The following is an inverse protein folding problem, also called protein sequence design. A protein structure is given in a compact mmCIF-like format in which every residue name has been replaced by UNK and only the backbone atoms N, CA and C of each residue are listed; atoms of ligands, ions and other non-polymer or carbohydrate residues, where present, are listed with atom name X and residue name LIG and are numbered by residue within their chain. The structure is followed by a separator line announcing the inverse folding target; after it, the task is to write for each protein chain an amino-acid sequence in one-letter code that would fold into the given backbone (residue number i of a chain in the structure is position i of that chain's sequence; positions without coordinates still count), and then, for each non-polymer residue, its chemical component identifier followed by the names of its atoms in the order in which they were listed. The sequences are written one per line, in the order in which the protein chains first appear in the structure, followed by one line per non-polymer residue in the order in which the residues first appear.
data_IF_160715648033
#
_entry.id   IF_160715648033
#
_cell.length_a   1.000
_cell.length_b   1.000
_cell.length_c   1.000
_cell.angle_alpha   90.00
_cell.angle_beta   90.00
_cell.angle_gamma   90.00
#
_symmetry.space_group_name_H-M   'P 1'
#
loop_
_entity.id
_entity.type
_entity.pdbx_description
1 polymer ?
#
# COMPACT_ATOMS: atom_id res chain seq x y z
N UNK A 1 -13.25 -67.23 4.60
CA UNK A 1 -11.88 -66.93 5.25
C UNK A 1 -11.95 -64.97 5.04
N UNK A 2 -11.91 -64.47 5.67
CA UNK A 2 -12.30 -63.06 4.94
C UNK A 2 -11.36 -62.06 5.46
N UNK A 3 -11.34 -60.99 4.92
CA UNK A 3 -10.34 -60.26 5.02
C UNK A 3 -10.07 -59.44 6.07
N UNK A 4 -8.87 -58.95 6.16
CA UNK A 4 -8.33 -57.88 7.23
C UNK A 4 -9.45 -56.63 7.24
N UNK A 5 -9.83 -55.72 8.50
CA UNK A 5 -9.67 -54.74 8.38
C UNK A 5 -8.84 -53.45 8.29
N UNK A 6 -9.22 -52.14 7.24
CA UNK A 6 -8.18 -51.29 6.36
C UNK A 6 -9.08 -50.20 7.48
N UNK A 7 -8.45 -49.67 8.66
CA UNK A 7 -9.25 -48.42 9.24
C UNK A 7 -8.85 -47.40 8.42
N UNK A 8 -9.26 -46.67 7.89
CA UNK A 8 -9.71 -44.82 7.39
C UNK A 8 -9.16 -44.06 8.32
N UNK A 9 -8.08 -43.70 7.99
CA UNK A 9 -6.82 -42.27 8.30
C UNK A 9 -7.98 -41.23 7.33
N UNK A 10 -8.72 -40.87 7.63
CA UNK A 10 -9.56 -39.14 7.18
C UNK A 10 -8.40 -37.99 7.72
N UNK A 11 -7.66 -37.79 5.90
CA UNK A 11 -6.72 -36.98 6.27
C UNK A 11 -7.98 -35.29 5.71
N UNK A 12 -8.08 -34.79 7.13
CA UNK A 12 -8.78 -33.72 6.92
C UNK A 12 -7.73 -32.38 6.55
N UNK A 13 -7.91 -32.02 5.14
CA UNK A 13 -7.21 -31.34 4.61
C UNK A 13 -7.87 -29.41 5.25
N UNK A 14 -7.34 -29.66 6.13
CA UNK A 14 -7.31 -27.78 6.30
C UNK A 14 -7.32 -26.87 5.31
N UNK A 15 -8.05 -26.81 4.22
CA UNK A 15 -7.86 -25.37 3.33
C UNK A 15 -7.79 -24.26 4.62
N UNK A 16 -6.41 -24.13 5.13
CA UNK A 16 -5.74 -22.40 5.13
C UNK A 16 -6.67 -21.37 3.76
N UNK A 17 -7.64 -20.65 4.64
CA UNK A 17 -7.65 -20.22 3.72
C UNK A 17 -7.17 -18.51 3.94
N UNK A 18 -5.95 -18.68 3.02
CA UNK A 18 -5.77 -17.35 2.38
C UNK A 18 -6.51 -16.10 2.22
N UNK A 19 -6.79 -15.75 3.25
CA UNK A 19 -7.81 -14.54 3.35
C UNK A 19 -7.24 -13.08 2.05
N UNK A 20 -7.38 -13.18 1.11
CA UNK A 20 -7.39 -12.90 -0.06
C UNK A 20 -7.05 -11.27 0.18
N UNK A 21 -6.39 -10.86 0.49
CA UNK A 21 -6.42 -8.94 0.37
C UNK A 21 -7.15 -8.10 -0.33
N UNK A 22 -7.91 -9.23 -1.31
CA UNK A 22 -8.27 -8.90 -2.83
C UNK A 22 -9.69 -8.46 -2.51
N UNK A 23 -10.46 -8.71 -1.73
CA UNK A 23 -12.07 -8.68 -1.08
C UNK A 23 -11.83 -7.53 -0.61
N UNK A 24 -11.29 -6.66 -0.27
CA UNK A 24 -11.57 -5.20 0.32
C UNK A 24 -10.98 -3.80 -0.67
N UNK A 25 -11.24 -4.34 -2.29
CA UNK A 25 -11.35 -3.39 -3.15
C UNK A 25 -12.43 -3.65 -3.83
N UNK A 26 -13.44 -4.10 -3.69
CA UNK A 26 -14.40 -4.28 -4.13
C UNK A 26 -15.66 -2.76 -4.04
N UNK A 27 -15.62 -2.89 -3.09
CA UNK A 27 -16.54 -1.49 -2.37
C UNK A 27 -16.29 0.09 -2.76
N UNK A 28 -15.10 0.69 -2.82
CA UNK A 28 -14.62 1.43 -3.37
C UNK A 28 -14.49 2.22 -4.51
N UNK A 29 -15.15 1.58 -5.42
CA UNK A 29 -14.86 1.92 -7.26
C UNK A 29 -16.22 2.49 -7.91
N UNK A 30 -17.20 2.48 -6.88
CA UNK A 30 -18.58 3.75 -7.54
C UNK A 30 -17.86 4.75 -7.90
N UNK A 31 -17.86 5.12 -8.77
CA UNK A 31 -18.58 6.42 -9.86
C UNK A 31 -17.14 7.84 -9.85
N UNK A 32 -16.75 7.75 -10.83
CA UNK A 32 -15.53 9.27 -11.33
C UNK A 32 -14.40 9.58 -10.41
N UNK A 33 -13.51 8.94 -10.65
CA UNK A 33 -12.11 9.09 -10.35
C UNK A 33 -11.50 10.36 -10.07
N UNK A 34 -11.32 11.18 -8.71
CA UNK A 34 -11.59 12.48 -8.47
C UNK A 34 -10.27 12.33 -7.83
N UNK A 35 -9.76 11.61 -7.49
CA UNK A 35 -8.23 11.72 -7.00
C UNK A 35 -7.09 11.02 -8.17
N UNK A 36 -5.63 11.51 -7.91
CA UNK A 36 -4.62 10.88 -8.67
C UNK A 36 -3.70 10.84 -7.57
N UNK A 37 -3.19 9.60 -7.54
CA UNK A 37 -1.87 9.64 -6.86
C UNK A 37 -0.62 9.47 -7.73
N UNK A 38 0.63 10.18 -7.35
CA UNK A 38 1.75 10.27 -8.19
C UNK A 38 2.93 9.68 -6.92
N UNK A 39 3.82 9.33 -7.31
CA UNK A 39 5.03 8.71 -6.62
C UNK A 39 6.16 9.36 -7.37
N UNK A 40 7.23 10.15 -6.77
CA UNK A 40 8.49 10.86 -7.18
C UNK A 40 9.51 10.61 -6.21
N UNK A 41 10.59 10.17 -7.07
CA UNK A 41 11.89 10.15 -6.42
C UNK A 41 12.92 9.60 -7.36
N UNK A 42 13.80 9.18 -6.69
CA UNK A 42 15.35 8.69 -7.46
C UNK A 42 15.04 7.49 -7.91
N UNK A 43 15.07 7.27 -9.11
CA UNK A 43 14.65 5.81 -9.19
C UNK A 43 15.77 4.88 -9.55
N UNK A 44 16.91 5.66 -8.78
CA UNK A 44 18.56 4.46 -8.69
C UNK A 44 19.09 5.04 -7.62
N UNK A 45 18.97 3.74 -6.37
CA UNK A 45 19.47 4.15 -4.96
C UNK A 45 20.82 2.76 -4.48
N UNK A 46 22.05 3.55 -4.48
CA UNK A 46 23.27 2.50 -3.93
C UNK A 46 22.99 2.08 -2.42
N UNK A 47 22.86 0.50 -2.58
CA UNK A 47 22.79 0.04 -1.33
C UNK A 47 23.25 0.07 -0.40
N UNK A 48 22.86 0.24 1.17
CA UNK A 48 22.75 1.10 1.78
C UNK A 48 22.46 2.70 2.49
N UNK A 49 21.98 3.35 1.07
CA UNK A 49 21.76 4.71 1.22
C UNK A 49 19.94 4.61 1.36
N UNK A 50 19.60 5.61 1.69
CA UNK A 50 18.36 6.27 2.13
C UNK A 50 17.38 6.18 0.67
N UNK A 51 16.07 5.51 0.99
CA UNK A 51 15.57 5.22 0.03
C UNK A 51 14.39 6.58 0.32
N UNK A 52 14.32 7.77 -0.70
CA UNK A 52 13.44 8.63 -0.35
C UNK A 52 12.09 8.43 -1.47
N UNK A 53 10.94 9.24 -0.82
CA UNK A 53 10.12 8.92 -2.41
C UNK A 53 9.16 10.25 -1.65
N UNK A 54 8.71 11.24 -2.59
CA UNK A 54 7.72 11.77 -2.57
C UNK A 54 6.05 11.27 -3.31
N UNK A 55 5.04 11.34 -2.76
CA UNK A 55 3.68 10.83 -2.51
C UNK A 55 3.15 12.16 -2.60
N UNK A 56 1.95 12.09 -4.09
CA UNK A 56 1.62 13.61 -4.10
C UNK A 56 -0.27 12.77 -4.60
N UNK A 57 -0.95 13.78 -3.72
CA UNK A 57 -2.62 13.25 -3.89
C UNK A 57 -2.84 14.14 -4.62
N UNK A 58 -3.48 14.31 -6.23
CA UNK A 58 -3.62 15.26 -6.94
C UNK A 58 -5.62 15.37 -7.00
N UNK A 59 -6.16 16.34 -7.06
CA UNK A 59 -7.66 16.26 -7.03
C UNK A 59 -7.55 16.72 -8.80
N UNK A 60 -8.19 15.94 -9.13
CA UNK A 60 -8.11 16.02 -11.20
C UNK A 60 -9.85 16.08 -10.87
N UNK A 61 -10.76 15.96 -10.14
CA UNK A 61 -12.68 16.60 -10.02
C UNK A 61 -12.60 17.96 -10.73
N UNK A 62 -13.73 18.03 -10.35
CA UNK A 62 -14.20 19.70 -10.81
C UNK A 62 -14.71 20.26 -8.86
N UNK A 63 -14.57 19.21 -7.77
CA UNK A 63 -14.82 19.91 -6.98
C UNK A 63 -14.03 19.96 -5.63
N UNK A 64 -14.28 20.74 -4.77
CA UNK A 64 -13.57 20.34 -3.75
C UNK A 64 -13.52 19.13 -2.43
N UNK A 65 -12.40 18.11 -2.53
CA UNK A 65 -11.96 17.44 -1.91
C UNK A 65 -11.88 17.75 -0.07
N UNK A 66 -12.32 16.67 0.35
CA UNK A 66 -11.80 16.77 2.32
C UNK A 66 -11.32 15.93 2.36
N UNK A 67 -9.96 15.69 2.26
CA UNK A 67 -9.32 14.70 2.41
C UNK A 67 -8.19 14.43 4.27
N UNK A 68 -8.12 13.18 4.88
CA UNK A 68 -7.92 13.63 6.08
C UNK A 68 -5.93 13.71 5.80
N UNK A 69 -6.09 14.67 6.57
CA UNK A 69 -4.43 15.47 6.78
C UNK A 69 -3.51 14.21 7.04
N UNK A 70 -3.57 13.03 7.69
CA UNK A 70 -2.51 12.61 8.27
C UNK A 70 -1.70 11.54 6.82
N UNK A 71 -0.48 11.27 6.71
CA UNK A 71 -0.29 10.56 5.23
C UNK A 71 0.77 9.75 5.78
N UNK A 72 0.27 8.47 6.66
CA UNK A 72 0.96 7.48 7.27
C UNK A 72 1.21 6.58 6.83
N UNK A 73 2.30 5.71 5.86
CA UNK A 73 2.32 4.92 5.42
C UNK A 73 1.51 3.14 6.36
N UNK A 74 1.29 2.31 5.46
CA UNK A 74 0.44 1.40 5.83
C UNK A 74 -1.24 1.23 6.85
N UNK A 75 -0.75 2.01 7.67
CA UNK A 75 -1.85 2.02 9.04
C UNK A 75 -2.78 3.04 8.73
N UNK A 76 -2.94 3.74 7.96
CA UNK A 76 -4.16 4.64 7.82
C UNK A 76 -4.76 4.69 6.16
N UNK A 77 -5.15 5.84 5.71
CA UNK A 77 -4.99 6.65 4.29
C UNK A 77 -4.52 6.13 3.39
N UNK A 78 -3.25 6.20 3.29
CA UNK A 78 -1.75 5.60 2.53
C UNK A 78 -1.40 4.21 2.77
N UNK A 79 -1.31 3.36 1.99
CA UNK A 79 -1.05 2.23 1.83
C UNK A 79 0.36 2.13 0.71
N UNK A 80 1.11 1.70 1.36
CA UNK A 80 2.59 1.29 -0.22
C UNK A 80 2.31 -0.31 -0.34
N UNK A 81 2.30 -0.94 -1.36
CA UNK A 81 3.08 -2.03 -1.52
C UNK A 81 4.48 -1.87 -2.61
N UNK A 82 4.95 -2.61 -1.56
CA UNK A 82 6.47 -2.91 -2.47
C UNK A 82 7.04 -4.19 -2.65
N UNK A 83 7.28 -4.64 -4.08
CA UNK A 83 7.55 -5.74 -4.14
C UNK A 83 8.92 -5.77 -5.01
N UNK A 84 9.65 -7.12 -5.17
CA UNK A 84 10.70 -7.00 -5.23
C UNK A 84 10.80 -7.77 -7.13
N UNK A 85 12.36 -8.06 -7.34
CA UNK A 85 12.47 -8.76 -9.08
C UNK A 85 11.29 -10.06 -8.87
N UNK A 86 11.75 -10.50 -8.07
CA UNK A 86 10.04 -12.13 -7.69
C UNK A 86 9.00 -11.85 -7.42
N UNK A 87 8.50 -10.10 -7.19
CA UNK A 87 6.68 -9.82 -7.28
C UNK A 87 6.80 -10.71 -5.45
N UNK A 88 7.78 -10.49 -4.80
CA UNK A 88 7.45 -10.93 -3.53
C UNK A 88 7.14 -9.42 -2.66
N UNK A 89 6.04 -9.79 -2.13
CA UNK A 89 5.28 -8.54 -1.21
C UNK A 89 6.42 -8.14 -0.08
N UNK A 90 7.37 -7.07 0.18
CA UNK A 90 7.82 -6.43 1.30
C UNK A 90 7.08 -6.24 2.31
N UNK A 91 7.63 -7.35 3.26
CA UNK A 91 6.94 -6.47 4.72
C UNK A 91 7.44 -5.60 5.46
N UNK A 92 6.65 -4.53 5.65
CA UNK A 92 6.33 -3.73 6.83
C UNK A 92 6.87 -3.68 8.00
N UNK A 93 7.75 -3.23 8.32
CA UNK A 93 8.54 -3.67 9.68
C UNK A 93 8.99 -1.85 10.41
N UNK A 94 8.40 -0.98 9.70
CA UNK A 94 8.22 0.71 10.74
C UNK A 94 7.49 0.40 11.44
N UNK A 95 7.21 1.60 12.49
CA UNK A 95 6.63 1.85 13.57
C UNK A 95 4.85 1.74 13.35
N UNK A 96 3.85 1.75 13.99
CA UNK A 96 2.88 2.19 14.05
C UNK A 96 2.35 3.72 14.59
N UNK A 97 2.30 4.09 14.18
CA UNK A 97 2.21 5.68 14.86
C UNK A 97 1.20 5.98 15.55
N UNK A 98 0.67 6.15 16.68
CA UNK A 98 -0.50 6.36 17.38
C UNK A 98 -0.79 8.11 16.71
N UNK A 99 -1.95 8.27 16.21
CA UNK A 99 -2.05 9.24 15.46
C UNK A 99 -3.27 10.44 16.65
N UNK A 100 -2.74 11.69 16.99
CA UNK A 100 -3.71 12.43 18.19
C UNK A 100 -4.68 13.46 16.71
N UNK A 101 -4.31 13.31 16.03
CA UNK A 101 -5.59 14.04 14.97
C UNK A 101 -5.73 13.51 13.73
N UNK A 102 -6.33 12.46 13.73
CA UNK A 102 -6.82 11.09 12.79
C UNK A 102 -7.70 11.88 12.08
N UNK A 103 -8.99 12.89 12.91
CA UNK A 103 -10.42 13.84 12.08
C UNK A 103 -9.38 15.11 11.54
N UNK A 104 -8.66 15.28 11.45
CA UNK A 104 -8.19 16.33 10.62
C UNK A 104 -8.48 16.17 9.23
N UNK A 105 -8.62 17.62 8.42
CA UNK A 105 -8.97 17.27 6.75
C UNK A 105 -8.25 18.33 6.44
N UNK A 106 -7.77 18.17 5.38
CA UNK A 106 -7.82 19.30 4.34
C UNK A 106 -8.19 19.06 3.71
N UNK A 107 -8.65 20.59 3.13
CA UNK A 107 -9.48 21.07 1.60
C UNK A 107 -8.09 20.65 0.13
N UNK A 108 -8.71 20.23 -0.31
CA UNK A 108 -8.12 19.81 -2.23
C UNK A 108 -8.99 20.51 -2.92
N UNK A 109 -8.52 21.63 -3.50
CA UNK A 109 -9.29 22.03 -4.51
C UNK A 109 -8.54 21.61 -5.74
N UNK A 110 -9.78 21.56 -7.09
CA UNK A 110 -9.36 21.36 -7.92
C UNK A 110 -8.43 21.51 -8.59
N UNK A 111 -7.33 20.58 -9.40
CA UNK A 111 -6.17 21.17 -9.82
C UNK A 111 -5.11 20.92 -8.84
N UNK A 112 -5.51 20.89 -7.26
CA UNK A 112 -4.41 21.07 -6.61
C UNK A 112 -3.77 19.51 -6.10
N UNK A 113 -2.72 19.74 -5.38
CA UNK A 113 -2.20 18.93 -5.19
C UNK A 113 -2.10 18.65 -3.13
N UNK A 114 -1.94 17.63 -2.75
CA UNK A 114 -1.38 17.66 -1.14
C UNK A 114 -0.42 16.75 -1.02
N UNK A 115 0.64 16.08 -0.86
CA UNK A 115 1.39 15.78 -0.34
C UNK A 115 2.67 15.07 0.58
N UNK A 116 3.22 14.61 0.59
CA UNK A 116 4.65 13.92 1.60
C UNK A 116 5.60 13.32 0.78
N UNK A 117 6.75 13.91 1.54
CA UNK A 117 8.21 13.03 1.22
C UNK A 117 8.10 12.26 2.21
N UNK A 118 8.57 11.63 2.11
CA UNK A 118 9.19 10.14 2.89
C UNK A 118 10.48 9.80 2.86
N UNK A 119 11.53 10.21 3.64
CA UNK A 119 12.41 9.54 3.76
C UNK A 119 12.87 8.13 4.56
N UNK A 120 14.40 7.70 4.32
CA UNK A 120 14.30 6.50 4.94
C UNK A 120 13.77 5.46 4.94
N UNK A 121 12.93 5.07 3.82
CA UNK A 121 11.94 3.78 3.40
C UNK A 121 12.51 2.55 3.74
N UNK A 122 13.90 2.35 4.39
CA UNK A 122 14.45 1.42 3.95
C UNK A 122 14.82 0.75 5.81
N UNK A 123 14.30 1.74 6.79
CA UNK A 123 13.98 1.55 8.02
C UNK A 123 12.70 0.94 8.29
N UNK A 124 12.11 0.79 7.22
CA UNK A 124 10.37 0.05 7.68
C UNK A 124 10.58 -0.99 6.37
N UNK A 125 11.12 -1.33 5.71
CA UNK A 125 10.66 -2.27 4.18
C UNK A 125 12.71 -2.56 3.51
N UNK A 126 12.35 -4.15 4.00
CA UNK A 126 13.90 -4.66 3.32
C UNK A 126 14.12 -4.57 1.72
N UNK A 127 15.26 -3.48 1.95
CA UNK A 127 16.08 -2.48 0.30
C UNK A 127 17.01 -3.25 0.48
N UNK A 128 17.60 -4.47 1.54
CA UNK A 128 18.88 -5.24 1.68
C UNK A 128 19.83 -5.62 0.35
N UNK A 129 19.02 -5.97 -0.56
CA UNK A 129 19.47 -7.11 -1.43
C UNK A 129 19.17 -6.11 -2.47
N UNK A 130 20.40 -5.96 -3.56
CA UNK A 130 20.04 -4.91 -4.97
C UNK A 130 19.40 -5.65 -5.86
N UNK A 131 18.77 -4.75 -6.92
CA UNK A 131 17.42 -5.32 -7.78
C UNK A 131 17.11 -4.12 -8.27
N UNK A 132 15.49 -4.64 -8.69
CA UNK A 132 14.38 -3.80 -9.17
C UNK A 132 13.48 -4.05 -8.14
N UNK A 133 12.80 -2.74 -8.11
CA UNK A 133 11.90 -2.88 -6.68
C UNK A 133 10.81 -2.21 -7.13
N UNK A 134 9.18 -2.30 -7.26
CA UNK A 134 8.35 -1.74 -7.70
C UNK A 134 7.23 -1.66 -6.67
N UNK A 135 7.35 -0.07 -6.68
CA UNK A 135 6.53 0.41 -5.67
C UNK A 135 5.56 1.08 -5.91
N UNK A 136 4.07 0.85 -5.10
CA UNK A 136 2.43 1.24 -5.55
C UNK A 136 2.26 2.02 -4.22
N UNK A 137 1.64 3.32 -4.59
CA UNK A 137 0.42 3.82 -3.12
C UNK A 137 -0.96 3.79 -3.67
N UNK A 138 -1.37 3.89 -2.39
CA UNK A 138 -2.82 3.84 -2.60
C UNK A 138 -3.38 4.77 -1.77
N UNK A 139 -4.04 5.94 -1.95
CA UNK A 139 -4.93 6.52 -0.77
C UNK A 139 -6.32 6.02 -1.01
N UNK A 140 -6.74 6.44 -0.18
CA UNK A 140 -8.44 6.23 0.37
C UNK A 140 -8.94 4.89 1.19
N UNK A 141 -8.65 4.13 1.26
CA UNK A 141 -8.65 3.23 2.18
C UNK A 141 -8.65 3.39 4.13
N UNK A 142 -9.27 3.82 4.65
CA UNK A 142 -8.85 4.13 6.16
C UNK A 142 -8.41 2.72 6.51
N UNK A 143 -7.73 2.74 8.08
CA UNK A 143 -7.49 1.62 8.71
C UNK A 143 -8.72 0.30 8.92
N UNK A 144 -9.94 0.64 9.28
CA UNK A 144 -10.74 -0.10 9.30
C UNK A 144 -11.45 -0.90 7.82
N UNK A 145 -11.04 -0.07 6.82
CA UNK A 145 -10.81 -0.65 5.63
C UNK A 145 -12.36 -0.11 4.87
N UNK A 146 -12.65 1.13 5.51
CA UNK A 146 -14.29 1.84 4.79
C UNK A 146 -13.08 2.94 3.84
N UNK A 147 -13.51 3.41 3.03
CA UNK A 147 -13.29 4.34 1.78
C UNK A 147 -14.35 5.81 1.98
N UNK A 148 -13.65 6.91 2.43
CA UNK A 148 -14.38 8.22 2.72
C UNK A 148 -14.66 8.60 1.14
N UNK A 149 -13.75 8.44 0.33
CA UNK A 149 -13.54 8.98 -0.93
C UNK A 149 -13.38 7.87 -2.21
N UNK A 150 -13.29 6.69 -2.16
CA UNK A 150 -13.01 5.60 -3.19
C UNK A 150 -11.15 5.46 -2.82
N UNK A 151 -11.29 4.49 -3.61
CA UNK A 151 -9.60 3.72 -3.27
C UNK A 151 -9.23 4.47 -4.82
N UNK A 152 -7.77 4.82 -4.49
CA UNK A 152 -7.29 5.60 -5.75
C UNK A 152 -5.83 4.89 -5.72
N UNK A 153 -5.11 4.57 -6.52
CA UNK A 153 -3.90 3.48 -6.78
C UNK A 153 -3.13 4.80 -7.74
N UNK A 154 -1.71 4.85 -7.39
CA UNK A 154 -0.46 5.25 -8.14
C UNK A 154 -0.35 4.52 -9.17
N UNK A 155 0.00 5.08 -10.45
CA UNK A 155 1.28 3.97 -11.32
C UNK A 155 2.14 3.67 -10.68
N UNK A 156 2.67 2.15 -10.89
CA UNK A 156 3.99 1.51 -10.08
C UNK A 156 5.09 2.80 -10.74
N UNK A 157 5.92 2.99 -9.52
CA UNK A 157 7.19 3.57 -9.35
C UNK A 157 8.37 2.55 -9.66
N UNK A 158 9.34 2.58 -10.43
CA UNK A 158 10.35 1.21 -10.35
C UNK A 158 11.45 2.23 -9.66
N UNK A 159 11.98 1.71 -8.74
CA UNK A 159 13.45 1.54 -8.11
C UNK A 159 14.77 0.58 -8.37
N UNK A 160 15.48 1.16 -9.00
CA UNK A 160 16.74 -0.04 -8.95
C UNK A 160 17.85 0.55 -7.93
N UNK A 161 17.65 -0.67 -6.81
CA UNK A 161 18.84 -1.14 -6.27
C UNK A 161 19.97 -1.12 -6.35
N UNK A 162 21.04 -0.53 -7.08
CA UNK A 162 22.65 -1.11 -7.10
C UNK A 162 23.35 -1.09 -5.97
N UNK A 163 24.50 -1.91 -6.00
CA UNK A 163 25.93 -2.26 -5.22
C UNK A 163 26.20 -1.21 -5.20
#
# INVERSE_FOLDING_TARGET
MQLLSTRYISALVIFLASVDAEAVGAGCASGKQSLRVKIFGDSRVRLGKPVSLNVLVENTGQSELKLPKPMVPRYYWLRFQVRNEQGKVLEWRGPEPKLLYENERVSLYPEYSYGRFFNNLEEALDFSKPGKYSIRATWGIGPDGNCASGEYRSREFILHVIP
#
